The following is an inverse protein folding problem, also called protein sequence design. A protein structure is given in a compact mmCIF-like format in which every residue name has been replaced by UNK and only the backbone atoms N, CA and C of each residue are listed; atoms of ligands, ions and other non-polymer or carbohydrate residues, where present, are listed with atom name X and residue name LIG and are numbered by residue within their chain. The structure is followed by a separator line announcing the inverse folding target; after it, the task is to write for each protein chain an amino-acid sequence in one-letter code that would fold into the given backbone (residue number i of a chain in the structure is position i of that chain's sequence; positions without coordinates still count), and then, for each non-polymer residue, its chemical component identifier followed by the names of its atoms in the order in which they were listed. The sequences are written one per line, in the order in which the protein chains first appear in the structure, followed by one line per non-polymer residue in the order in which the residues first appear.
data_IF_516217807945
#
_entry.id   IF_516217807945
#
_cell.length_a   1.000
_cell.length_b   1.000
_cell.length_c   1.000
_cell.angle_alpha   90.00
_cell.angle_beta   90.00
_cell.angle_gamma   90.00
#
_symmetry.space_group_name_H-M   'P 1'
#
loop_
_entity.id
_entity.type
_entity.pdbx_description
1 polymer ?
#
# COMPACT_ATOMS: atom_id res chain seq x y z
N UNK A 1 -38.08 2.49 7.49
CA UNK A 1 -37.27 3.62 7.32
C UNK A 1 -36.17 3.81 7.00
N UNK A 2 -35.33 3.18 7.78
CA UNK A 2 -33.72 3.21 7.88
C UNK A 2 -32.95 2.80 6.86
N UNK A 3 -33.58 1.38 6.18
CA UNK A 3 -33.06 1.02 4.93
C UNK A 3 -32.78 2.01 3.44
N UNK A 4 -34.24 2.60 3.15
CA UNK A 4 -34.18 3.71 2.48
C UNK A 4 -32.99 4.40 2.54
N UNK A 5 -32.94 5.07 3.51
CA UNK A 5 -32.02 6.17 4.01
C UNK A 5 -30.91 5.96 3.38
N UNK A 6 -30.08 4.31 3.97
CA UNK A 6 -29.09 3.97 3.84
C UNK A 6 -28.50 3.43 2.27
N UNK A 7 -29.53 3.17 1.49
CA UNK A 7 -29.51 3.36 0.07
C UNK A 7 -29.43 4.72 -0.98
N UNK A 8 -29.99 5.72 0.30
CA UNK A 8 -29.96 6.71 -0.64
C UNK A 8 -28.50 7.14 -0.33
N UNK A 9 -28.17 7.23 0.66
CA UNK A 9 -26.45 7.79 1.16
C UNK A 9 -25.93 6.76 0.68
N UNK A 10 -25.54 5.58 0.33
CA UNK A 10 -24.69 5.14 -0.07
C UNK A 10 -24.24 5.23 -1.86
N UNK A 11 -25.94 5.49 -2.34
CA UNK A 11 -26.03 6.05 -4.00
C UNK A 11 -25.02 7.25 -3.75
N UNK A 12 -25.59 8.52 -2.93
CA UNK A 12 -24.65 9.38 -3.37
C UNK A 12 -23.33 9.28 -2.79
N UNK A 13 -22.62 8.71 -2.14
CA UNK A 13 -21.07 8.17 -1.54
C UNK A 13 -20.28 7.72 -2.27
N UNK A 14 -19.16 7.60 -2.85
CA UNK A 14 -18.10 7.35 -3.05
C UNK A 14 -17.25 6.33 -1.90
N UNK A 15 -17.09 4.81 -1.86
CA UNK A 15 -17.02 3.71 -1.08
C UNK A 15 -15.36 3.22 -1.26
N UNK A 16 -14.58 3.28 -0.10
CA UNK A 16 -13.20 2.83 -0.01
C UNK A 16 -12.70 1.84 0.36
N UNK A 17 -12.17 0.71 -0.27
CA UNK A 17 -12.03 -0.54 0.37
C UNK A 17 -10.38 -0.44 0.44
N UNK A 18 -9.78 -0.59 1.45
CA UNK A 18 -8.78 -0.40 2.05
C UNK A 18 -8.38 -2.09 3.05
N UNK A 19 -8.60 -2.80 2.58
CA UNK A 19 -8.69 -4.31 3.58
C UNK A 19 -7.58 -4.93 3.09
N UNK A 20 -7.34 -6.50 4.02
CA UNK A 20 -6.52 -7.47 3.41
C UNK A 20 -5.03 -7.16 3.73
N UNK A 21 -4.55 -5.74 3.40
CA UNK A 21 -3.10 -5.61 3.97
C UNK A 21 -2.73 -6.63 5.65
N UNK A 22 -3.46 -6.17 6.38
CA UNK A 22 -2.88 -6.99 7.53
C UNK A 22 -2.54 -8.74 7.70
N UNK A 23 -3.92 -8.82 6.52
CA UNK A 23 -3.62 -10.68 6.26
C UNK A 23 -1.98 -10.87 6.47
N UNK A 24 -1.47 -10.73 4.92
CA UNK A 24 -0.30 -10.43 4.99
C UNK A 24 0.75 -9.80 5.84
N UNK A 25 0.94 -8.80 6.43
CA UNK A 25 1.56 -8.13 7.59
C UNK A 25 1.66 -9.71 8.15
N UNK A 26 0.29 -10.61 8.77
CA UNK A 26 0.54 -11.28 9.87
C UNK A 26 1.38 -12.38 9.14
N UNK A 27 1.01 -12.67 8.35
CA UNK A 27 1.96 -14.07 7.51
C UNK A 27 3.49 -13.82 7.32
N UNK A 28 3.76 -12.23 7.39
CA UNK A 28 5.43 -12.39 7.13
C UNK A 28 5.85 -11.74 8.35
N UNK A 29 4.90 -10.95 9.31
CA UNK A 29 5.61 -10.17 10.47
C UNK A 29 5.24 -11.27 11.97
N UNK A 30 4.14 -11.28 12.03
CA UNK A 30 3.06 -12.19 13.55
C UNK A 30 4.01 -13.42 13.66
N UNK A 31 4.46 -13.82 12.88
CA UNK A 31 4.94 -15.45 13.66
C UNK A 31 6.25 -14.95 14.46
N UNK A 32 6.40 -13.64 14.55
CA UNK A 32 7.81 -13.56 15.70
C UNK A 32 7.61 -14.03 17.44
N UNK A 33 6.21 -14.05 17.65
CA UNK A 33 6.18 -14.39 18.94
C UNK A 33 5.85 -15.79 19.35
N UNK A 34 6.45 -17.07 18.78
CA UNK A 34 6.33 -18.21 19.55
C UNK A 34 8.17 -18.32 19.68
N UNK A 35 8.73 -18.28 20.79
CA UNK A 35 9.85 -19.02 21.37
C UNK A 35 10.12 -20.18 22.01
N UNK A 36 10.79 -21.44 21.28
CA UNK A 36 11.46 -21.78 22.47
C UNK A 36 12.85 -21.72 21.22
N UNK A 37 13.06 -21.14 20.00
CA UNK A 37 14.00 -21.33 19.09
C UNK A 37 14.79 -19.99 18.42
N UNK A 38 13.99 -18.82 19.18
CA UNK A 38 14.49 -17.96 18.12
C UNK A 38 13.99 -17.02 16.98
N UNK A 39 12.74 -16.69 17.33
CA UNK A 39 11.71 -15.57 16.59
C UNK A 39 11.58 -15.32 15.12
N UNK A 40 10.45 -15.56 14.55
CA UNK A 40 10.79 -15.45 12.81
C UNK A 40 10.51 -14.42 12.32
N UNK A 41 11.76 -13.39 11.94
CA UNK A 41 11.75 -13.11 10.73
C UNK A 41 12.62 -13.33 9.25
N UNK A 42 12.40 -12.25 7.96
CA UNK A 42 12.51 -12.62 7.07
C UNK A 42 13.94 -12.66 6.68
N UNK A 43 14.57 -13.44 7.47
CA UNK A 43 16.73 -13.13 7.88
C UNK A 43 17.00 -14.68 7.37
N UNK A 44 16.42 -15.18 6.55
CA UNK A 44 17.11 -16.18 5.77
C UNK A 44 16.13 -16.73 4.77
N UNK A 45 16.66 -17.42 3.43
CA UNK A 45 15.75 -17.55 2.08
C UNK A 45 14.72 -18.79 3.08
N UNK A 46 15.04 -19.67 3.57
CA UNK A 46 14.07 -20.73 3.80
C UNK A 46 12.86 -20.08 4.37
N UNK A 47 12.95 -18.67 5.49
CA UNK A 47 11.90 -17.80 6.07
C UNK A 47 11.43 -17.60 5.20
N UNK A 48 11.86 -16.78 4.56
CA UNK A 48 11.00 -16.26 3.27
C UNK A 48 10.15 -16.81 2.52
N UNK A 49 10.72 -18.32 1.72
CA UNK A 49 10.09 -19.27 1.46
C UNK A 49 8.96 -19.76 2.01
N UNK A 50 8.98 -19.82 3.24
CA UNK A 50 7.90 -20.25 4.60
C UNK A 50 6.86 -19.31 4.61
N UNK A 51 7.24 -17.78 4.88
CA UNK A 51 6.59 -16.77 4.86
C UNK A 51 5.56 -16.61 3.30
N UNK A 52 6.77 -16.84 2.27
CA UNK A 52 5.62 -16.56 0.96
C UNK A 52 4.47 -17.33 1.01
N UNK A 53 4.94 -18.75 1.52
CA UNK A 53 4.10 -19.84 1.06
C UNK A 53 2.63 -19.70 2.14
N UNK A 54 2.82 -19.43 3.03
CA UNK A 54 1.66 -19.00 3.95
C UNK A 54 0.74 -17.76 3.47
N UNK A 55 1.33 -17.11 3.07
CA UNK A 55 1.17 -15.68 2.53
C UNK A 55 -0.01 -16.02 1.21
N UNK A 56 0.57 -16.98 0.48
CA UNK A 56 0.46 -17.56 -1.07
C UNK A 56 -0.99 -17.71 -0.38
N UNK A 57 -0.76 -18.77 0.42
CA UNK A 57 -2.43 -19.55 1.08
C UNK A 57 -3.47 -18.48 1.37
N UNK A 58 -3.18 -17.40 1.89
CA UNK A 58 -4.06 -16.38 2.34
C UNK A 58 -4.37 -15.40 0.91
N UNK A 59 -3.93 -15.78 -0.34
CA UNK A 59 -4.28 -14.56 -1.32
C UNK A 59 -5.54 -15.38 -1.78
N UNK A 60 -6.09 -15.77 -1.94
CA UNK A 60 -7.95 -16.25 -2.25
C UNK A 60 -8.82 -16.24 -1.41
N UNK A 61 -8.44 -16.40 -0.09
CA UNK A 61 -9.67 -16.29 0.92
C UNK A 61 -9.47 -14.65 1.53
N UNK A 62 -8.61 -13.95 0.77
CA UNK A 62 -8.25 -12.65 1.34
C UNK A 62 -9.00 -11.94 0.07
N UNK A 63 -8.57 -12.21 -1.46
CA UNK A 63 -9.76 -12.01 -2.03
C UNK A 63 -11.06 -12.05 -2.59
N UNK A 64 -11.30 -13.28 -1.57
CA UNK A 64 -12.87 -13.24 -1.61
C UNK A 64 -13.56 -12.22 -0.63
N UNK A 65 -12.51 -12.28 0.19
CA UNK A 65 -13.67 -11.08 1.63
C UNK A 65 -13.70 -10.36 1.06
N UNK A 66 -12.50 -9.34 0.29
CA UNK A 66 -12.55 -7.96 -0.52
C UNK A 66 -13.77 -7.88 -1.48
N UNK A 67 -13.95 -9.22 -2.14
CA UNK A 67 -15.05 -9.28 -3.19
C UNK A 67 -16.43 -9.42 -2.58
N UNK A 68 -16.34 -10.02 -1.38
CA UNK A 68 -17.75 -10.57 -0.81
C UNK A 68 -17.89 -9.06 -0.35
N UNK A 69 -17.12 -7.83 0.59
CA UNK A 69 -17.98 -6.66 1.03
C UNK A 69 -17.87 -5.85 -0.08
N UNK A 70 -16.97 -5.60 -0.72
CA UNK A 70 -17.50 -4.90 -2.24
C UNK A 70 -18.56 -5.19 -2.66
N UNK A 71 -19.03 -6.82 -2.58
CA UNK A 71 -20.56 -7.05 -3.17
C UNK A 71 -21.78 -6.79 -2.75
N UNK A 72 -21.64 -6.95 -0.91
CA UNK A 72 -22.42 -5.80 0.34
C UNK A 72 -22.86 -5.07 0.06
N UNK A 73 -21.74 -4.47 -0.66
CA UNK A 73 -21.96 -2.53 -0.30
C UNK A 73 -22.52 -2.72 -1.75
N UNK A 74 -22.50 -2.81 -3.04
CA UNK A 74 -23.11 -2.82 -3.85
C UNK A 74 -24.51 -3.35 -4.14
N UNK A 75 -25.10 -4.55 -3.36
CA UNK A 75 -26.61 -4.86 -3.00
C UNK A 75 -27.32 -3.85 -2.58
N UNK A 76 -26.47 -3.15 -1.13
CA UNK A 76 -26.87 -2.37 0.06
C UNK A 76 -27.49 -0.55 -0.85
N UNK A 77 -26.80 -0.60 -1.81
CA UNK A 77 -26.89 0.02 -3.00
C UNK A 77 -25.80 1.33 -3.54
N UNK A 78 -24.71 1.11 -2.70
CA UNK A 78 -23.40 1.57 -3.33
C UNK A 78 -23.54 1.29 -4.85
N UNK A 79 -23.13 2.78 -5.59
CA UNK A 79 -23.13 3.08 -7.03
C UNK A 79 -21.97 3.18 -7.33
N UNK A 80 -20.54 3.52 -6.38
CA UNK A 80 -19.21 4.11 -6.72
C UNK A 80 -18.27 3.41 -5.77
N UNK A 81 -17.75 2.65 -5.59
CA UNK A 81 -16.69 1.76 -5.12
C UNK A 81 -15.20 1.46 -5.43
N UNK A 82 -14.28 1.90 -4.90
CA UNK A 82 -12.90 2.28 -4.74
C UNK A 82 -12.81 0.82 -4.28
N UNK A 83 -11.61 -0.01 -4.92
CA UNK A 83 -11.24 -1.41 -4.27
C UNK A 83 -9.17 -0.91 -4.48
N UNK A 84 -8.75 -0.79 -3.13
CA UNK A 84 -7.46 -0.38 -3.20
C UNK A 84 -6.66 -1.78 -3.40
N UNK A 85 -5.41 -2.39 -4.41
CA UNK A 85 -4.71 -2.70 -4.36
C UNK A 85 -3.47 -2.68 -3.10
N UNK A 86 -2.73 -3.48 -2.88
CA UNK A 86 -1.37 -3.63 -2.11
C UNK A 86 -0.09 -2.69 -2.48
N UNK A 87 0.34 -2.16 -1.87
CA UNK A 87 1.77 -1.44 -1.96
C UNK A 87 2.94 -2.48 -2.74
N UNK A 88 3.89 -2.23 -2.86
CA UNK A 88 5.00 -2.53 -3.38
C UNK A 88 6.11 -3.20 -1.97
N UNK A 89 5.13 -3.78 -1.11
CA UNK A 89 5.64 -4.19 0.20
C UNK A 89 6.98 -4.27 0.30
N UNK A 90 8.00 -4.86 -0.75
CA UNK A 90 9.45 -4.82 -0.51
C UNK A 90 9.95 -3.70 -0.65
N UNK A 91 9.02 -2.45 -0.85
CA UNK A 91 10.09 -1.13 -0.57
C UNK A 91 9.63 -0.64 0.96
N UNK A 92 9.02 -1.73 1.58
CA UNK A 92 8.52 -0.96 3.20
C UNK A 92 9.37 -1.24 4.24
N UNK A 93 9.97 0.01 5.03
CA UNK A 93 10.94 -0.66 5.84
C UNK A 93 10.75 -1.56 6.48
N UNK A 94 9.52 -1.77 7.14
CA UNK A 94 9.53 -3.04 8.17
C UNK A 94 10.01 -4.20 7.55
N UNK A 95 9.78 -4.71 6.24
CA UNK A 95 10.09 -5.80 5.28
C UNK A 95 11.74 -5.36 5.52
N UNK A 96 12.22 -4.49 4.49
CA UNK A 96 13.56 -4.35 4.68
C UNK A 96 14.44 -4.01 5.79
N UNK A 97 14.17 -3.92 6.60
CA UNK A 97 14.55 -3.70 8.54
C UNK A 97 14.73 -5.87 8.58
N UNK A 98 13.15 -6.42 8.65
CA UNK A 98 13.00 -7.79 8.74
C UNK A 98 14.03 -8.69 8.18
N UNK A 99 14.13 -7.80 7.07
CA UNK A 99 14.79 -9.40 6.07
C UNK A 99 16.05 -9.77 6.45
N UNK A 100 16.97 -8.54 7.31
CA UNK A 100 18.44 -8.85 7.20
C UNK A 100 19.10 -9.44 6.01
N UNK A 101 18.38 -9.58 4.41
CA UNK A 101 19.43 -10.15 3.50
C UNK A 101 20.67 -9.67 3.09
N UNK A 102 21.59 -10.21 2.97
CA UNK A 102 22.53 -9.26 2.57
C UNK A 102 23.12 -9.29 1.21
N UNK A 103 22.53 -10.61 0.32
CA UNK A 103 22.69 -10.40 -0.81
C UNK A 103 21.87 -9.51 -1.61
N UNK A 104 22.88 -9.10 -2.40
CA UNK A 104 22.19 -7.80 -3.28
C UNK A 104 21.14 -8.35 -4.33
N UNK A 105 21.32 -10.05 -4.96
CA UNK A 105 20.66 -10.27 -6.04
C UNK A 105 19.18 -10.86 -5.77
N UNK A 106 18.41 -10.21 -3.98
CA UNK A 106 17.63 -10.34 -3.18
C UNK A 106 16.64 -8.94 -3.71
N UNK A 107 17.56 -7.49 -4.06
CA UNK A 107 17.23 -6.30 -4.13
C UNK A 107 16.88 -6.32 -5.78
N UNK A 108 15.40 -5.40 -6.02
CA UNK A 108 15.60 -5.21 -7.85
C UNK A 108 16.85 -3.59 -7.50
N UNK A 109 16.57 -2.97 -8.78
CA UNK A 109 17.49 -1.78 -9.23
C UNK A 109 17.18 -0.69 -8.40
N UNK A 110 15.79 -0.66 -7.61
CA UNK A 110 15.49 0.12 -6.79
C UNK A 110 15.63 0.03 -5.26
N UNK A 111 15.97 -1.20 -5.18
CA UNK A 111 16.77 -1.51 -3.45
C UNK A 111 15.78 -1.68 -2.76
N UNK A 112 14.44 -2.62 -3.81
CA UNK A 112 13.39 -3.16 -2.84
C UNK A 112 13.53 -4.80 -3.23
N UNK A 113 12.95 -5.59 -1.97
CA UNK A 113 12.65 -6.66 -2.18
C UNK A 113 11.98 -7.46 -3.14
N UNK A 114 12.58 -7.67 -4.14
CA UNK A 114 12.07 -8.56 -5.43
C UNK A 114 11.31 -9.18 -4.94
N UNK A 115 11.67 -10.63 -4.44
CA UNK A 115 10.30 -11.58 -4.03
C UNK A 115 9.03 -10.86 -3.45
N UNK A 116 9.13 -10.15 -2.98
CA UNK A 116 8.13 -9.49 -1.63
C UNK A 116 7.20 -8.53 -2.85
N UNK A 117 7.63 -8.23 -3.69
CA UNK A 117 7.23 -6.98 -4.73
C UNK A 117 6.73 -8.06 -5.80
N UNK A 118 7.30 -9.29 -5.88
CA UNK A 118 6.38 -10.04 -7.36
C UNK A 118 5.22 -11.10 -6.38
N UNK A 119 5.11 -11.36 -4.96
CA UNK A 119 4.15 -11.64 -4.33
C UNK A 119 3.28 -10.20 -4.44
N UNK A 120 3.53 -9.14 -4.26
CA UNK A 120 2.14 -8.06 -4.13
C UNK A 120 1.62 -7.92 -5.36
N UNK A 121 2.21 -8.24 -6.46
CA UNK A 121 2.07 -7.96 -8.11
C UNK A 121 0.92 -9.27 -8.38
N UNK A 122 1.83 -10.16 -7.78
CA UNK A 122 0.49 -11.49 -7.95
C UNK A 122 -0.68 -11.29 -7.22
N UNK A 123 -0.77 -11.11 -5.73
CA UNK A 123 -2.38 -10.83 -5.27
C UNK A 123 -2.97 -10.01 -6.21
N UNK A 124 -2.68 -8.31 -6.61
CA UNK A 124 -2.77 -7.23 -7.08
C UNK A 124 -3.19 -7.59 -8.40
N UNK A 125 -2.49 -8.64 -9.41
CA UNK A 125 -3.40 -9.46 -10.34
C UNK A 125 -4.70 -10.21 -9.90
N UNK A 126 -4.64 -11.29 -8.97
CA UNK A 126 -5.73 -11.54 -8.51
C UNK A 126 -6.97 -10.86 -8.34
N UNK A 127 -6.68 -9.86 -7.15
CA UNK A 127 -7.95 -8.62 -7.06
C UNK A 127 -8.21 -8.01 -8.33
N UNK A 128 -7.72 -7.73 -9.06
CA UNK A 128 -7.82 -7.55 -10.55
C UNK A 128 -9.14 -7.92 -11.37
N UNK A 129 -8.57 -8.78 -11.34
CA UNK A 129 -9.65 -10.00 -11.60
C UNK A 129 -10.81 -10.41 -11.30
N UNK A 130 -10.94 -10.13 -9.88
CA UNK A 130 -12.27 -10.31 -9.34
C UNK A 130 -12.88 -8.47 -9.08
N UNK A 131 -12.34 -7.44 -9.18
CA UNK A 131 -12.89 -6.06 -9.24
C UNK A 131 -13.53 -6.06 -10.88
N UNK A 132 -12.82 -7.22 -12.07
CA UNK A 132 -13.44 -6.96 -13.29
C UNK A 132 -14.61 -8.15 -13.42
N UNK A 133 -14.99 -8.90 -12.50
CA UNK A 133 -15.84 -9.66 -12.23
C UNK A 133 -16.83 -8.96 -11.60
N UNK A 134 -17.29 -7.93 -10.35
CA UNK A 134 -17.89 -6.99 -10.02
C UNK A 134 -18.24 -6.22 -11.09
N UNK A 135 -17.28 -5.39 -11.92
CA UNK A 135 -17.99 -4.97 -13.07
C UNK A 135 -19.02 -5.33 -13.64
N UNK A 136 -18.65 -6.80 -14.31
CA UNK A 136 -19.52 -7.50 -14.90
C UNK A 136 -20.96 -7.59 -14.45
N UNK A 137 -20.54 -8.00 -13.01
CA UNK A 137 -21.89 -7.93 -12.21
C UNK A 137 -22.89 -7.39 -12.13
N UNK A 138 -22.31 -5.83 -11.79
CA UNK A 138 -22.74 -4.68 -11.47
C UNK A 138 -22.61 -3.69 -12.74
N UNK A 139 -23.20 -3.76 -14.26
CA UNK A 139 -23.17 -2.87 -15.16
C UNK A 139 -23.35 -1.55 -14.50
N UNK A 140 -24.45 -1.17 -13.51
CA UNK A 140 -24.99 0.15 -13.20
C UNK A 140 -24.26 0.57 -12.48
N UNK A 141 -23.27 0.10 -11.56
CA UNK A 141 -21.98 0.89 -10.57
C UNK A 141 -21.16 1.35 -11.57
N UNK A 142 -20.05 1.67 -10.82
CA UNK A 142 -18.41 2.10 -11.36
C UNK A 142 -17.72 1.69 -10.17
N UNK A 143 -17.25 0.25 -10.19
CA UNK A 143 -16.55 -0.32 -9.32
C UNK A 143 -14.94 0.10 -9.94
N UNK A 144 -13.71 0.72 -9.17
CA UNK A 144 -12.86 0.72 -9.39
C UNK A 144 -11.62 0.04 -8.91
N UNK A 145 -10.90 -0.40 -9.64
CA UNK A 145 -9.60 -0.52 -8.73
C UNK A 145 -8.34 0.64 -9.06
N UNK A 146 -8.08 0.24 -7.83
CA UNK A 146 -7.01 1.46 -7.72
C UNK A 146 -5.40 1.15 -7.35
N UNK A 147 -4.77 1.48 -8.15
CA UNK A 147 -3.33 0.74 -8.51
C UNK A 147 -2.45 1.44 -7.08
N UNK A 148 -2.52 0.66 -6.16
CA UNK A 148 -1.43 1.41 -5.02
C UNK A 148 -0.28 1.04 -5.58
N UNK A 149 0.28 -0.07 -5.79
CA UNK A 149 1.49 -0.59 -6.47
C UNK A 149 2.20 0.23 -7.16
N UNK A 150 1.44 0.98 -8.47
CA UNK A 150 2.08 1.58 -9.47
C UNK A 150 1.99 3.22 -8.95
N UNK A 151 1.51 3.57 -8.16
CA UNK A 151 1.30 4.77 -7.38
C UNK A 151 2.37 4.98 -6.32
N UNK A 152 2.42 3.96 -5.62
CA UNK A 152 3.61 4.18 -4.34
C UNK A 152 4.89 4.06 -5.45
N UNK A 153 5.15 2.93 -6.60
CA UNK A 153 6.54 2.93 -7.19
C UNK A 153 6.59 4.17 -7.67
N UNK A 154 5.42 4.87 -8.28
CA UNK A 154 5.71 6.31 -9.01
C UNK A 154 6.50 7.17 -8.33
N UNK A 155 5.70 7.18 -6.82
CA UNK A 155 6.54 8.31 -5.79
C UNK A 155 7.75 8.11 -5.26
N UNK A 156 8.10 6.91 -5.55
CA UNK A 156 9.45 6.34 -5.12
C UNK A 156 10.32 6.53 -6.24
N UNK A 157 10.03 6.86 -7.75
CA UNK A 157 10.59 6.59 -8.83
C UNK A 157 10.96 8.41 -9.29
N UNK A 158 9.96 9.41 -8.92
CA UNK A 158 10.13 10.47 -8.81
C UNK A 158 9.96 11.27 -7.65
N UNK A 159 10.64 10.81 -6.58
CA UNK A 159 10.97 10.83 -4.90
C UNK A 159 11.15 12.82 -4.87
N UNK A 160 12.45 13.39 -5.70
CA UNK A 160 13.02 14.54 -5.72
C UNK A 160 11.90 15.27 -6.31
N UNK A 161 11.31 14.77 -7.42
CA UNK A 161 10.54 16.06 -8.28
C UNK A 161 9.23 16.07 -7.67
N UNK A 162 8.65 15.27 -6.48
CA UNK A 162 7.45 15.03 -5.32
C UNK A 162 8.19 15.88 -4.34
N UNK A 163 9.28 16.59 -4.28
CA UNK A 163 9.95 16.97 -2.45
C UNK A 163 9.94 15.76 -1.58
N UNK A 164 10.27 14.85 -2.24
CA UNK A 164 10.90 13.86 -0.91
C UNK A 164 12.67 13.62 -1.05
N UNK A 165 13.17 13.52 0.19
CA UNK A 165 14.58 12.95 -0.11
C UNK A 165 15.08 11.94 -0.80
N UNK A 166 15.23 11.41 -1.84
CA UNK A 166 15.81 10.35 -2.31
C UNK A 166 16.29 9.17 -1.61
N UNK A 167 17.49 9.71 -0.61
CA UNK A 167 17.85 8.95 0.61
C UNK A 167 17.48 8.12 1.41
N UNK A 168 15.64 8.73 1.54
CA UNK A 168 14.70 8.82 2.95
C UNK A 168 13.91 8.14 2.02
N UNK A 169 13.83 7.88 1.28
CA UNK A 169 12.21 6.73 0.62
C UNK A 169 12.07 5.41 0.68
N UNK A 170 12.89 5.23 1.77
CA UNK A 170 12.53 4.02 2.56
C UNK A 170 12.93 3.95 3.93
N UNK A 171 13.15 4.64 4.41
CA UNK A 171 12.85 5.40 6.20
C UNK A 171 12.14 5.47 6.50
N UNK A 172 11.74 4.90 7.81
CA UNK A 172 10.83 5.36 8.48
C UNK A 172 11.24 6.52 9.14
N UNK A 173 10.27 7.61 9.15
CA UNK A 173 10.56 8.98 9.75
C UNK A 173 10.13 9.14 11.05
N UNK A 174 9.01 7.99 12.20
CA UNK A 174 8.69 7.63 13.40
C UNK A 174 9.30 6.01 13.89
N UNK A 175 10.48 6.13 14.61
CA UNK A 175 11.10 4.60 14.97
C UNK A 175 11.99 4.76 15.24
N UNK A 176 13.06 3.80 15.32
CA UNK A 176 14.46 3.40 16.20
C UNK A 176 15.22 4.68 14.94
N UNK A 177 15.02 5.60 14.46
CA UNK A 177 16.16 6.30 13.84
C UNK A 177 16.95 5.65 13.33
N UNK A 178 17.52 6.83 12.13
CA UNK A 178 18.39 6.05 11.05
C UNK A 178 20.02 5.69 11.87
N UNK A 179 20.47 6.62 13.09
CA UNK A 179 21.29 6.13 13.60
C UNK A 179 21.76 4.91 13.88
N UNK A 180 20.36 4.73 14.53
CA UNK A 180 20.26 3.73 15.43
C UNK A 180 19.53 2.23 15.04
N UNK A 181 18.66 2.04 13.58
CA UNK A 181 18.49 0.99 13.37
C UNK A 181 18.59 1.00 11.69
N UNK A 182 18.97 0.23 10.29
CA UNK A 182 18.86 0.08 9.29
C UNK A 182 17.31 0.17 8.78
N UNK A 183 17.17 0.99 7.61
CA UNK A 183 15.92 1.82 7.05
C UNK A 183 14.99 2.45 8.41
N UNK A 184 15.41 2.63 9.64
CA UNK A 184 15.23 3.39 10.87
C UNK A 184 13.95 3.04 11.11
N UNK A 185 13.98 2.20 11.34
CA UNK A 185 13.04 0.80 11.80
C UNK A 185 13.63 -0.22 13.27
N UNK A 186 13.12 -0.46 13.87
CA UNK A 186 13.54 -1.70 14.70
C UNK A 186 12.03 -2.11 15.72
N UNK A 187 11.41 -3.56 15.90
CA UNK A 187 10.72 -4.00 16.57
C UNK A 187 10.27 -3.65 18.06
N UNK A 188 11.65 -3.35 18.28
CA UNK A 188 10.82 -2.85 19.72
C UNK A 188 11.05 -1.29 19.90
N UNK A 189 11.15 -0.85 18.97
CA UNK A 189 11.05 1.24 18.76
C UNK A 189 10.06 1.75 17.36
N UNK A 190 8.98 0.68 17.56
CA UNK A 190 8.02 1.10 16.77
C UNK A 190 7.40 2.06 16.81
N UNK A 191 6.36 3.07 16.32
CA UNK A 191 6.74 4.38 16.53
C UNK A 191 5.16 4.14 17.90
N UNK A 192 5.74 5.66 18.56
CA UNK A 192 4.77 5.34 19.88
C UNK A 192 5.85 4.71 21.25
N UNK A 193 6.60 3.53 20.98
CA UNK A 193 7.11 3.01 22.01
C UNK A 193 8.07 3.74 22.21
N UNK A 194 8.66 3.38 23.73
CA UNK A 194 9.47 4.19 24.57
C UNK A 194 11.12 4.06 23.50
N UNK A 195 11.90 4.83 23.56
CA UNK A 195 12.79 5.22 22.97
C UNK A 195 12.81 5.08 21.39
N UNK A 196 11.51 5.52 21.04
CA UNK A 196 11.42 6.08 19.41
C UNK A 196 11.94 7.66 19.27
N UNK A 197 12.22 7.66 18.17
CA UNK A 197 12.76 9.27 17.51
C UNK A 197 11.83 9.52 16.18
N UNK A 198 11.84 10.80 16.24
CA UNK A 198 10.70 11.68 15.07
C UNK A 198 11.66 12.46 13.95
N UNK A 199 11.78 12.08 12.92
CA UNK A 199 12.47 12.94 12.05
C UNK A 199 11.76 14.53 12.04
N UNK A 200 12.56 15.52 11.89
CA UNK A 200 12.76 16.94 11.29
C UNK A 200 11.35 17.23 10.75
N UNK A 201 11.79 16.46 9.78
CA UNK A 201 11.07 17.15 8.20
C UNK A 201 10.34 15.88 7.50
N UNK A 202 8.65 15.58 8.19
CA UNK A 202 8.04 14.41 7.52
C UNK A 202 8.06 14.57 6.21
N UNK A 203 7.81 15.72 5.55
CA UNK A 203 7.29 15.68 4.31
C UNK A 203 8.63 15.31 2.78
N UNK A 204 9.40 14.95 3.91
CA UNK A 204 10.45 14.79 2.77
C UNK A 204 10.75 12.63 3.04
N UNK A 205 10.13 12.62 3.60
CA UNK A 205 9.99 10.87 3.98
C UNK A 205 8.80 10.13 3.41
N UNK A 206 8.68 9.10 2.57
CA UNK A 206 7.54 8.53 1.91
C UNK A 206 7.07 7.32 3.06
N UNK A 207 7.83 7.26 4.33
CA UNK A 207 7.32 6.12 5.31
C UNK A 207 7.22 6.69 6.48
N UNK A 208 5.89 7.00 7.22
CA UNK A 208 6.07 7.51 8.46
C UNK A 208 6.79 6.53 9.34
N UNK A 209 6.36 5.23 9.91
CA UNK A 209 6.53 4.14 10.74
C UNK A 209 7.03 3.38 10.45
N UNK A 210 7.52 2.99 9.24
CA UNK A 210 7.55 1.90 8.63
C UNK A 210 6.83 0.90 8.06
N UNK A 211 5.18 1.16 8.30
CA UNK A 211 4.76 0.41 7.93
C UNK A 211 3.69 1.12 6.61
N UNK A 212 3.25 2.42 7.45
CA UNK A 212 2.34 3.27 6.70
C UNK A 212 3.35 4.69 6.00
N UNK A 213 2.79 4.49 4.68
CA UNK A 213 3.07 5.89 4.47
C UNK A 213 2.95 7.44 5.43
N UNK A 214 3.53 8.31 4.88
CA UNK A 214 3.60 9.85 5.41
C UNK A 214 2.35 10.48 5.00
N UNK A 215 1.68 11.85 5.41
CA UNK A 215 0.48 12.45 4.93
C UNK A 215 1.20 12.60 3.60
N UNK A 216 2.14 13.30 3.23
CA UNK A 216 3.15 13.74 1.87
C UNK A 216 2.93 12.61 0.69
N UNK A 217 2.95 11.44 1.45
CA UNK A 217 3.37 10.24 0.52
C UNK A 217 1.71 10.00 -0.23
N UNK A 218 0.82 9.99 1.40
CA UNK A 218 -0.56 9.96 0.51
C UNK A 218 -1.26 11.06 -0.09
N UNK A 219 -1.02 11.91 -0.11
CA UNK A 219 -1.25 13.42 -0.98
C UNK A 219 -0.80 12.79 -2.54
N UNK A 220 0.63 13.06 -2.55
CA UNK A 220 1.33 12.57 -3.85
C UNK A 220 0.77 11.42 -4.31
N UNK A 221 0.30 10.01 -3.36
CA UNK A 221 -0.47 9.09 -4.26
C UNK A 221 -1.88 9.08 -4.68
N UNK A 222 -2.43 10.15 -3.80
CA UNK A 222 -4.25 10.27 -4.32
C UNK A 222 -3.90 10.94 -5.42
N UNK A 223 -2.79 11.74 -5.68
CA UNK A 223 -2.78 12.90 -6.83
C UNK A 223 -2.72 11.84 -8.02
N UNK A 224 -1.79 10.78 -7.82
CA UNK A 224 -1.97 9.77 -9.23
C UNK A 224 -3.05 8.70 -9.45
N UNK A 225 -3.60 8.48 -8.55
CA UNK A 225 -4.57 7.39 -8.38
C UNK A 225 -6.01 8.43 -9.31
N UNK A 226 -5.89 9.80 -8.57
CA UNK A 226 -7.50 10.59 -8.79
C UNK A 226 -6.96 11.55 -10.27
N UNK A 227 -5.92 11.85 -10.03
CA UNK A 227 -5.69 12.63 -11.62
C UNK A 227 -4.73 11.67 -12.61
N UNK A 228 -3.83 11.04 -12.10
CA UNK A 228 -3.39 10.50 -12.77
C UNK A 228 -3.42 9.01 -13.66
N UNK A 229 -4.52 8.46 -13.50
CA UNK A 229 -4.86 7.42 -14.30
C UNK A 229 -4.66 6.32 -13.54
N UNK A 230 -4.44 6.13 -12.67
CA UNK A 230 -3.84 4.62 -12.02
C UNK A 230 -5.08 4.03 -10.67
N UNK A 231 -6.70 4.80 -10.73
CA UNK A 231 -7.61 4.26 -11.00
C UNK A 231 -8.48 3.83 -12.04
N UNK A 232 -9.19 2.37 -12.05
CA UNK A 232 -9.44 2.26 -13.25
C UNK A 232 -10.62 1.38 -13.28
N UNK A 233 -12.01 1.62 -14.19
CA UNK A 233 -12.35 2.67 -14.45
C UNK A 233 -11.98 3.89 -13.90
N UNK A 234 -11.92 5.46 -13.96
CA UNK A 234 -11.92 6.30 -13.35
C UNK A 234 -13.00 6.38 -12.20
N UNK A 235 -13.15 6.60 -11.00
CA UNK A 235 -14.25 6.08 -10.24
C UNK A 235 -15.03 7.21 -10.33
N UNK A 236 -14.88 8.43 -10.87
CA UNK A 236 -15.56 9.60 -10.64
C UNK A 236 -14.82 10.67 -12.30
N UNK A 237 -15.54 10.83 -12.73
CA UNK A 237 -15.23 12.03 -14.16
C UNK A 237 -15.20 13.20 -13.74
N UNK A 238 -14.10 13.98 -14.24
CA UNK A 238 -13.67 15.17 -13.83
C UNK A 238 -14.73 16.02 -15.45
N UNK A 239 -15.01 17.15 -14.99
CA UNK A 239 -15.62 18.17 -16.40
C UNK A 239 -14.22 18.60 -16.97
N UNK A 240 -14.67 18.13 -18.24
CA UNK A 240 -13.71 18.91 -19.34
C UNK A 240 -13.31 20.43 -18.96
N UNK A 241 -11.97 20.65 -18.63
CA UNK A 241 -11.49 21.74 -18.00
C UNK A 241 -11.48 22.15 -16.63
N UNK A 242 -10.61 22.09 -16.12
CA UNK A 242 -9.30 23.28 -16.19
C UNK A 242 -8.43 22.56 -16.10
N UNK A 243 -7.12 22.41 -17.32
CA UNK A 243 -5.68 22.71 -16.80
C UNK A 243 -5.41 23.93 -16.05
N UNK A 244 -4.72 23.72 -15.14
CA UNK A 244 -4.11 25.14 -14.39
C UNK A 244 -3.19 25.36 -15.05
N UNK A 245 -3.34 26.88 -15.57
CA UNK A 245 -2.91 27.64 -16.32
C UNK A 245 -1.59 28.24 -15.23
N UNK A 246 -0.47 27.74 -15.20
CA UNK A 246 0.67 28.03 -14.19
C UNK A 246 1.65 27.48 -13.14
N UNK A 247 2.60 26.31 -13.85
CA UNK A 247 3.97 26.32 -12.63
C UNK A 247 4.98 26.60 -13.91
N UNK A 248 5.11 27.82 -14.73
CA UNK A 248 6.46 27.52 -15.33
C UNK A 248 7.14 27.21 -14.94
N UNK A 249 8.15 26.08 -15.92
CA UNK A 249 9.54 25.94 -15.11
C UNK A 249 10.12 27.26 -15.23
N UNK A 250 10.55 27.72 -14.61
CA UNK A 250 11.89 28.83 -14.82
C UNK A 250 13.02 28.08 -14.44
N UNK A 251 13.42 27.59 -15.95
CA UNK A 251 14.93 27.60 -16.10
C UNK A 251 15.35 29.32 -16.33
N UNK A 252 16.56 29.44 -15.20
CA UNK A 252 17.60 29.94 -15.64
C UNK A 252 19.12 29.24 -14.71
#
# INVERSE_FOLDING_TARGET
MHIAEIRRKLASSLVMLEIGGNDFNYAFLRQQTRPSDGGYGLGNVTRIVETLQQAGALVPPVVQSISNAAKELLEMGAVRVVIAGNFPIGCVPVYLAGANVTELAAYDAGGCLAVLNAFAELYNARLRSAVAGLQRAHPRAVVAYADYFAAYARVLREARARGFDPARTRTACCGAGEEAAAYGFDESRFCGAPGTAVCADRDRYVSWDGVHPTQHAYGAMTDLLYRGGLAYPPPIKWPAGQTTPGTKAHLN
#
